data_IF_832402721223
#
_entry.id   IF_832402721223
#
_cell.length_a   1.000
_cell.length_b   1.000
_cell.length_c   1.000
_cell.angle_alpha   90.00
_cell.angle_beta   90.00
_cell.angle_gamma   90.00
#
_symmetry.space_group_name_H-M   'P 1'
#
loop_
_entity.id
_entity.type
_entity.pdbx_description
1 polymer ?
#
# COMPACT_ATOMS: atom_id res chain seq x y z
N UNK A 1 10.43 -1.85 -19.95
CA UNK A 1 9.58 -2.12 -18.77
C UNK A 1 9.18 -3.18 -18.71
N UNK A 2 9.35 -4.63 -18.33
CA UNK A 2 8.87 -5.74 -18.13
C UNK A 2 9.00 -5.44 -16.89
N UNK A 3 8.30 -6.03 -15.76
CA UNK A 3 8.20 -6.28 -14.61
C UNK A 3 7.42 -7.48 -14.08
N UNK A 4 8.74 -8.15 -13.98
CA UNK A 4 8.48 -10.02 -13.98
C UNK A 4 8.32 -10.15 -12.55
N UNK A 5 7.02 -10.98 -11.89
CA UNK A 5 6.97 -11.47 -11.04
C UNK A 5 7.59 -12.91 -11.12
N UNK A 6 8.74 -13.28 -10.34
CA UNK A 6 9.31 -14.72 -10.70
C UNK A 6 8.61 -15.91 -9.96
N UNK A 7 8.05 -17.10 -10.44
CA UNK A 7 7.87 -18.06 -9.20
C UNK A 7 8.88 -17.97 -8.07
N UNK A 8 9.72 -17.41 -8.02
CA UNK A 8 10.89 -17.16 -6.64
C UNK A 8 10.42 -15.86 -5.66
N UNK A 9 9.66 -15.43 -6.03
CA UNK A 9 9.18 -14.31 -5.47
C UNK A 9 10.18 -13.15 -5.17
N UNK A 10 11.17 -12.65 -6.73
CA UNK A 10 11.54 -11.75 -7.27
C UNK A 10 11.15 -10.84 -8.35
N UNK A 11 10.69 -9.82 -7.84
CA UNK A 11 10.22 -8.49 -8.93
C UNK A 11 11.57 -8.42 -10.05
N UNK A 12 11.36 -8.48 -11.16
CA UNK A 12 12.59 -7.77 -12.01
C UNK A 12 11.65 -6.69 -12.52
N UNK A 13 12.72 -5.57 -12.88
CA UNK A 13 12.43 -4.61 -13.84
C UNK A 13 13.35 -4.64 -15.10
N UNK A 14 12.99 -5.17 -15.57
CA UNK A 14 13.79 -5.67 -17.33
C UNK A 14 14.04 -4.23 -17.65
N UNK A 15 14.40 -3.51 -18.31
CA UNK A 15 14.51 -1.97 -18.64
C UNK A 15 14.90 -2.88 -20.23
N UNK A 16 14.20 -3.39 -21.24
CA UNK A 16 14.66 -3.97 -22.55
C UNK A 16 15.10 -2.27 -22.76
N UNK A 17 16.16 -1.80 -23.70
CA UNK A 17 16.60 -0.76 -24.52
C UNK A 17 15.97 -1.38 -25.88
N UNK A 18 14.79 -1.19 -25.69
CA UNK A 18 14.33 -1.73 -27.29
C UNK A 18 15.34 -0.57 -28.77
N UNK A 19 16.12 -1.78 -28.85
CA UNK A 19 17.33 -1.66 -29.88
C UNK A 19 16.51 -1.03 -31.48
N UNK A 20 15.26 -0.75 -31.60
CA UNK A 20 14.40 -0.58 -33.28
C UNK A 20 13.98 0.78 -32.60
N UNK A 21 14.42 2.43 -32.30
CA UNK A 21 13.83 3.14 -32.81
C UNK A 21 12.35 3.96 -32.95
N UNK A 22 11.68 2.85 -32.28
CA UNK A 22 10.72 3.96 -31.90
C UNK A 22 10.39 5.12 -31.14
N UNK A 23 10.63 6.47 -31.35
CA UNK A 23 10.96 7.69 -30.18
C UNK A 23 9.61 7.82 -29.58
N UNK A 24 8.61 7.51 -29.92
CA UNK A 24 7.14 8.44 -30.13
C UNK A 24 6.64 8.02 -28.74
N UNK A 25 6.51 6.87 -27.99
CA UNK A 25 5.77 6.54 -26.78
C UNK A 25 6.23 6.75 -25.50
N UNK A 26 7.79 6.23 -25.55
CA UNK A 26 8.66 6.02 -24.21
C UNK A 26 8.11 6.94 -23.02
N UNK A 27 8.46 7.97 -23.11
CA UNK A 27 8.33 9.78 -22.65
C UNK A 27 7.13 9.74 -21.73
N UNK A 28 5.66 9.38 -22.23
CA UNK A 28 4.32 9.30 -21.69
C UNK A 28 4.16 7.96 -20.35
N UNK A 29 5.16 7.60 -20.52
CA UNK A 29 4.71 5.67 -19.48
C UNK A 29 4.50 6.18 -18.10
N UNK A 30 3.39 6.19 -17.44
CA UNK A 30 3.15 6.27 -16.39
C UNK A 30 3.47 5.25 -15.25
N UNK A 31 3.76 4.50 -14.08
CA UNK A 31 3.48 3.34 -13.41
C UNK A 31 3.55 3.92 -11.96
N UNK A 32 2.74 3.34 -11.52
CA UNK A 32 2.34 3.34 -9.89
C UNK A 32 3.12 2.16 -8.75
N UNK A 33 3.51 2.69 -7.60
CA UNK A 33 4.02 1.45 -6.89
C UNK A 33 3.84 1.70 -4.99
N UNK A 34 3.22 0.22 -4.72
CA UNK A 34 3.41 0.84 -3.37
C UNK A 34 3.71 0.24 -2.32
N UNK A 35 3.86 -0.84 -2.32
CA UNK A 35 4.27 -1.71 -0.91
C UNK A 35 6.09 -1.52 -0.70
N UNK A 36 6.28 -0.98 -0.29
CA UNK A 36 7.94 -0.86 0.00
C UNK A 36 8.81 -1.72 0.81
N UNK A 37 8.09 -2.46 1.46
CA UNK A 37 8.69 -3.88 1.89
C UNK A 37 9.50 -4.98 0.40
N UNK A 38 8.78 -4.61 -0.57
CA UNK A 38 8.74 -5.44 -1.66
C UNK A 38 9.94 -4.61 -2.56
N UNK A 39 9.63 -3.72 -2.80
CA UNK A 39 10.61 -2.67 -2.88
C UNK A 39 12.17 -2.60 -2.76
N UNK A 40 11.77 -2.43 -1.48
CA UNK A 40 13.09 -2.67 -0.45
C UNK A 40 14.20 -4.03 -0.81
N UNK A 41 13.04 -5.30 -0.89
CA UNK A 41 13.86 -6.60 -1.00
C UNK A 41 14.30 -6.53 -2.69
N UNK A 42 13.69 -5.79 -3.40
CA UNK A 42 14.39 -5.59 -5.07
C UNK A 42 14.99 -4.64 -4.68
N UNK A 43 15.11 -3.45 -4.17
CA UNK A 43 16.24 -2.91 -4.20
C UNK A 43 17.32 -2.86 -4.29
N UNK A 44 17.66 -3.73 -3.08
CA UNK A 44 18.61 -4.82 -1.94
C UNK A 44 19.37 -5.21 -3.31
N UNK A 45 18.77 -6.13 -4.30
CA UNK A 45 19.55 -6.90 -5.21
C UNK A 45 20.16 -6.39 -6.04
N UNK A 46 19.62 -5.18 -6.74
CA UNK A 46 20.48 -4.44 -8.03
C UNK A 46 21.40 -3.70 -7.94
N UNK A 47 21.97 -3.78 -8.97
CA UNK A 47 23.59 -2.82 -9.74
C UNK A 47 23.36 -1.35 -9.95
N UNK A 48 24.40 -0.74 -9.58
CA UNK A 48 24.52 0.82 -9.70
C UNK A 48 23.59 1.34 -10.91
N UNK A 49 23.80 0.64 -12.45
CA UNK A 49 23.24 1.21 -13.29
C UNK A 49 21.65 0.83 -13.22
N UNK A 50 20.66 -0.14 -12.70
CA UNK A 50 19.58 -0.66 -12.47
C UNK A 50 19.09 0.18 -11.62
N UNK A 51 20.00 1.12 -10.21
CA UNK A 51 19.33 1.97 -9.35
C UNK A 51 19.52 3.14 -9.84
N UNK A 52 20.08 4.01 -10.87
CA UNK A 52 20.53 5.16 -11.61
C UNK A 52 18.97 5.04 -12.26
N UNK A 53 19.12 4.14 -13.34
CA UNK A 53 17.77 4.31 -13.73
C UNK A 53 16.44 4.51 -13.35
N UNK A 54 16.20 3.39 -12.43
CA UNK A 54 14.84 3.83 -11.38
C UNK A 54 14.80 5.40 -10.81
N UNK A 55 16.01 5.91 -9.94
CA UNK A 55 15.82 7.48 -9.53
C UNK A 55 15.84 8.07 -10.74
N UNK A 56 16.24 8.04 -12.06
CA UNK A 56 16.13 8.50 -13.41
C UNK A 56 14.42 8.63 -13.29
N UNK A 57 14.12 7.74 -13.22
CA UNK A 57 11.91 7.40 -13.78
C UNK A 57 11.25 8.27 -12.54
N UNK A 58 11.88 8.22 -11.55
CA UNK A 58 11.18 8.89 -9.71
C UNK A 58 11.41 10.24 -9.83
N UNK A 59 12.19 10.75 -10.63
CA UNK A 59 12.78 12.32 -10.94
C UNK A 59 11.84 12.86 -11.80
N UNK A 60 11.61 12.30 -12.86
CA UNK A 60 10.24 12.21 -14.08
C UNK A 60 9.50 12.32 -13.95
N UNK A 61 8.98 11.79 -12.59
CA UNK A 61 7.47 11.25 -12.43
C UNK A 61 6.85 10.21 -12.76
N UNK A 62 7.21 8.90 -13.70
CA UNK A 62 7.32 8.21 -14.56
C UNK A 62 6.96 7.07 -13.38
N UNK A 63 8.07 7.11 -12.83
CA UNK A 63 7.61 6.16 -11.67
C UNK A 63 7.10 6.36 -10.34
N UNK A 64 5.78 6.32 -9.48
CA UNK A 64 5.68 7.28 -8.81
C UNK A 64 4.90 6.44 -7.40
N UNK A 65 5.90 6.81 -6.29
CA UNK A 65 5.01 5.89 -5.34
C UNK A 65 3.62 5.93 -4.52
N UNK A 66 3.30 5.33 -4.32
CA UNK A 66 1.87 5.53 -3.40
C UNK A 66 1.59 4.90 -2.36
N UNK A 67 0.98 5.90 -1.06
CA UNK A 67 1.31 5.62 0.18
C UNK A 67 2.64 5.48 0.52
N UNK A 68 3.29 4.26 0.30
CA UNK A 68 4.74 4.55 0.42
C UNK A 68 5.11 3.73 1.70
N UNK A 69 4.17 2.98 2.56
CA UNK A 69 4.29 2.79 3.81
C UNK A 69 5.08 1.04 3.39
N UNK A 70 5.61 0.33 4.51
CA UNK A 70 6.28 -0.73 4.51
C UNK A 70 5.07 -2.09 3.34
N UNK A 71 3.95 -1.93 3.73
CA UNK A 71 2.79 -2.64 3.24
C UNK A 71 1.12 -1.77 2.81
N UNK A 72 0.76 -2.35 2.32
CA UNK A 72 -1.24 -1.46 2.51
C UNK A 72 -1.37 -2.07 3.42
N UNK A 73 -1.63 -1.53 4.58
CA UNK A 73 -2.01 -2.16 5.65
C UNK A 73 -3.54 -2.58 6.06
N UNK A 74 -4.15 -3.40 6.62
CA UNK A 74 -5.33 -2.97 7.32
C UNK A 74 -6.04 -2.27 7.65
N UNK A 75 -7.05 -1.72 7.65
CA UNK A 75 -7.77 -0.48 9.00
C UNK A 75 -8.47 -0.76 10.16
N UNK A 76 -9.10 -2.45 10.20
CA UNK A 76 -9.83 -2.45 11.00
C UNK A 76 -9.56 -3.23 12.51
N UNK A 77 -8.47 -4.52 12.07
CA UNK A 77 -7.36 -4.63 12.92
C UNK A 77 -6.15 -4.40 13.83
N UNK A 78 -5.49 -3.49 13.13
CA UNK A 78 -4.27 -3.05 13.36
C UNK A 78 -4.59 -1.81 14.78
N UNK A 79 -3.73 -1.59 15.62
CA UNK A 79 -3.66 -0.72 16.23
C UNK A 79 -2.71 0.49 15.46
N UNK A 80 -3.19 2.01 16.08
CA UNK A 80 -2.74 3.19 15.09
C UNK A 80 -1.36 3.35 14.87
N UNK A 81 -1.12 2.79 16.84
CA UNK A 81 0.95 3.49 16.96
C UNK A 81 1.65 2.44 15.65
N UNK A 82 1.14 1.19 14.81
CA UNK A 82 1.68 -0.07 14.41
C UNK A 82 1.74 0.67 13.19
N UNK A 83 0.68 1.07 12.60
CA UNK A 83 -0.02 2.02 11.56
C UNK A 83 1.46 3.10 11.25
N UNK A 84 1.44 3.67 11.76
CA UNK A 84 2.24 4.99 12.06
C UNK A 84 3.77 4.11 11.72
N UNK A 85 4.24 3.25 12.61
CA UNK A 85 5.40 3.28 12.57
C UNK A 85 5.58 2.06 10.97
N UNK A 86 4.74 1.25 10.45
CA UNK A 86 5.04 0.96 9.17
C UNK A 86 5.01 2.05 8.36
N UNK A 87 4.38 3.25 8.03
CA UNK A 87 3.64 4.12 7.26
C UNK A 87 5.13 4.42 7.48
N UNK A 88 6.12 5.06 8.70
CA UNK A 88 7.31 5.65 9.21
C UNK A 88 8.30 5.06 8.35
N UNK A 89 8.65 3.72 8.80
CA UNK A 89 9.18 3.13 7.82
C UNK A 89 9.60 3.12 6.55
N UNK A 90 8.52 2.91 5.67
CA UNK A 90 8.64 3.05 4.19
C UNK A 90 8.72 4.32 4.35
N UNK A 91 8.26 5.10 4.30
CA UNK A 91 8.34 7.06 3.61
C UNK A 91 9.69 7.09 4.41
N UNK A 92 10.29 6.87 5.38
CA UNK A 92 11.73 7.26 5.78
C UNK A 92 12.64 6.50 4.58
N UNK A 93 12.04 5.26 4.10
CA UNK A 93 13.56 4.47 3.13
C UNK A 93 13.21 5.14 1.89
N UNK A 94 12.04 5.91 1.32
CA UNK A 94 11.84 5.74 0.01
C UNK A 94 12.83 7.58 -0.11
N UNK A 95 12.24 8.15 1.49
CA UNK A 95 12.91 9.66 1.12
C UNK A 95 14.62 9.34 1.13
N UNK A 96 14.68 8.36 2.40
CA UNK A 96 16.47 8.30 2.15
C UNK A 96 17.50 8.04 0.42
N UNK A 97 16.13 6.74 -0.35
CA UNK A 97 16.68 6.62 -1.95
C UNK A 97 16.55 7.49 -2.65
N UNK A 98 15.67 7.89 -2.54
CA UNK A 98 14.81 9.15 -4.06
C UNK A 98 14.60 10.67 -3.51
N UNK A 99 15.12 10.80 -2.07
CA UNK A 99 14.35 12.49 -1.92
C UNK A 99 13.23 12.48 -1.75
N UNK A 100 12.76 13.93 -1.96
CA UNK A 100 11.64 14.79 -2.44
C UNK A 100 11.02 14.08 -3.53
N UNK A 101 11.51 13.18 -4.59
CA UNK A 101 10.68 13.02 -5.53
C UNK A 101 10.39 11.30 -5.37
N UNK A 102 10.77 10.48 -4.30
CA UNK A 102 9.73 9.43 -3.90
C UNK A 102 8.83 9.69 -2.71
N UNK A 103 8.73 10.85 -2.10
CA UNK A 103 7.89 11.45 -1.05
C UNK A 103 6.17 10.99 -1.78
N UNK A 104 5.30 10.03 -1.34
CA UNK A 104 4.18 10.17 -1.96
C UNK A 104 3.50 11.10 -1.48
N UNK A 105 2.27 11.73 -2.51
CA UNK A 105 1.33 12.47 -2.36
C UNK A 105 -0.06 12.15 -1.99
N UNK A 106 -0.35 11.13 -2.61
CA UNK A 106 -1.64 10.16 -2.20
C UNK A 106 -1.61 8.79 -1.60
N UNK A 107 -2.83 8.53 -0.19
CA UNK A 107 -2.88 7.24 0.02
C UNK A 107 -3.56 6.20 -1.18
N UNK A 108 -3.14 5.27 -0.87
CA UNK A 108 -3.69 4.09 -2.20
C UNK A 108 -4.19 3.25 -0.85
N UNK A 109 -5.69 2.66 -0.87
CA UNK A 109 -5.54 1.41 0.47
C UNK A 109 -6.43 0.73 -0.95
N UNK A 110 -6.56 0.40 -1.69
CA UNK A 110 -7.22 -0.22 -2.91
C UNK A 110 -8.08 -1.56 -2.39
N UNK A 111 -7.32 -2.46 -1.22
CA UNK A 111 -7.67 -3.53 -0.72
C UNK A 111 -8.26 -4.22 0.78
N UNK A 112 -8.23 -3.58 1.78
CA UNK A 112 -8.23 -3.27 2.88
C UNK A 112 -9.85 -3.43 3.20
N UNK A 113 -10.44 -4.12 3.36
CA UNK A 113 -12.11 -4.55 3.63
C UNK A 113 -12.69 -3.71 3.95
N UNK A 114 -13.09 -2.62 4.23
CA UNK A 114 -13.47 -1.23 4.70
C UNK A 114 -12.30 -0.24 5.14
N UNK A 115 -13.20 0.67 5.31
CA UNK A 115 -11.90 1.53 5.40
C UNK A 115 -12.35 3.19 7.01
N UNK A 116 -11.05 2.85 7.47
CA UNK A 116 -11.09 3.22 9.18
C UNK A 116 -10.97 4.92 9.30
N UNK A 117 -12.01 5.68 9.82
CA UNK A 117 -12.24 7.54 9.93
C UNK A 117 -10.93 7.52 10.79
N UNK A 118 -10.36 6.92 11.72
CA UNK A 118 -8.86 7.00 12.16
C UNK A 118 -7.86 6.98 11.00
N UNK A 119 -7.77 6.53 10.27
CA UNK A 119 -6.75 5.76 9.41
C UNK A 119 -6.46 7.05 8.38
N UNK A 120 -7.81 7.45 7.99
CA UNK A 120 -8.04 8.68 7.35
C UNK A 120 -7.69 10.23 7.91
N UNK A 121 -7.54 10.07 9.28
CA UNK A 121 -6.93 11.26 10.09
C UNK A 121 -5.04 11.08 9.96
N UNK A 122 -5.02 10.03 10.18
CA UNK A 122 -3.35 9.62 9.92
C UNK A 122 -3.26 10.10 8.65
N UNK A 123 -3.44 10.07 7.52
CA UNK A 123 -2.78 9.92 6.25
C UNK A 123 -3.43 11.32 6.26
N UNK A 124 -4.08 12.55 6.92
CA UNK A 124 -3.96 13.53 6.54
C UNK A 124 -3.13 14.25 7.56
N UNK A 125 -2.48 13.97 8.60
CA UNK A 125 -1.63 14.24 9.29
C UNK A 125 -0.29 13.91 9.09
N UNK A 126 -0.17 12.66 8.04
CA UNK A 126 1.01 12.44 7.45
C UNK A 126 1.03 13.75 5.98
N UNK A 127 0.50 14.58 5.34
CA UNK A 127 0.38 15.25 5.05
C UNK A 127 -0.08 14.69 3.19
N UNK A 128 -0.64 13.60 3.42
CA UNK A 128 -1.35 13.12 1.66
C UNK A 128 -2.33 14.04 1.23
N UNK A 129 -2.72 14.40 0.27
CA UNK A 129 -3.72 15.31 -0.12
C UNK A 129 -4.56 14.71 -0.69
N UNK A 130 -5.05 13.28 -0.71
CA UNK A 130 -6.34 12.42 -0.20
C UNK A 130 -5.87 10.91 -0.76
N UNK A 131 -6.77 10.45 -0.43
CA UNK A 131 -6.88 8.76 -0.49
C UNK A 131 -7.69 8.28 -1.45
N UNK A 132 -6.85 7.05 -2.33
CA UNK A 132 -8.17 6.34 -3.14
C UNK A 132 -8.42 5.10 -2.36
N UNK A 133 -9.67 4.50 -2.45
CA UNK A 133 -9.93 2.94 -2.26
C UNK A 133 -11.17 2.24 -2.78
N UNK A 134 -11.05 0.85 -2.77
CA UNK A 134 -12.30 0.12 -3.96
C UNK A 134 -13.48 -0.47 -3.09
N UNK A 135 -12.91 -0.91 -2.03
CA UNK A 135 -14.17 -1.77 -0.92
C UNK A 135 -14.88 -0.76 0.07
N UNK A 136 -16.09 -0.83 -0.57
CA UNK A 136 -17.11 -0.12 1.15
C UNK A 136 -18.04 -0.90 -0.09
N UNK A 137 -19.34 -0.61 1.47
CA UNK A 137 -20.68 -1.55 0.98
C UNK A 137 -20.88 -1.44 -0.13
N UNK A 138 -21.53 -2.71 -0.86
CA UNK A 138 -22.49 -2.66 -1.80
C UNK A 138 -23.65 -2.18 -1.90
N UNK A 139 -24.36 -1.58 -1.11
CA UNK A 139 -25.38 -0.97 -0.80
C UNK A 139 -24.87 1.16 -1.15
N UNK A 140 -23.87 1.10 -0.34
CA UNK A 140 -23.04 2.70 -0.85
C UNK A 140 -22.96 2.87 -1.88
N UNK A 141 -22.00 1.50 -2.15
CA UNK A 141 -20.95 2.13 -3.98
C UNK A 141 -22.40 2.26 -4.62
N UNK A 142 -23.86 1.50 -4.80
CA UNK A 142 -24.70 1.46 -5.56
C UNK A 142 -25.25 2.72 -5.32
N UNK A 143 -25.11 3.76 -4.39
CA UNK A 143 -26.25 4.68 -4.12
C UNK A 143 -25.14 6.00 -4.73
N UNK A 144 -23.90 6.18 -4.08
CA UNK A 144 -22.90 6.85 -4.56
C UNK A 144 -22.71 7.07 -6.14
N UNK A 145 -22.59 5.77 -6.87
CA UNK A 145 -22.46 5.46 -8.14
C UNK A 145 -23.96 6.45 -9.20
N UNK A 146 -25.09 6.47 -8.60
CA UNK A 146 -25.96 6.93 -8.85
C UNK A 146 -26.17 8.35 -8.47
N UNK A 147 -25.60 9.13 -7.26
CA UNK A 147 -25.60 10.21 -6.60
C UNK A 147 -24.79 11.03 -7.23
N UNK A 148 -23.45 10.68 -7.91
CA UNK A 148 -22.37 10.91 -8.08
C UNK A 148 -21.64 11.54 -7.07
N UNK A 149 -21.37 10.78 -6.05
CA UNK A 149 -20.98 11.12 -4.61
C UNK A 149 -19.96 9.88 -4.35
N UNK A 150 -19.39 9.52 -5.20
CA UNK A 150 -18.10 8.33 -5.55
C UNK A 150 -16.10 9.17 -4.77
N UNK A 151 -16.57 10.57 -5.29
CA UNK A 151 -15.43 11.09 -4.94
C UNK A 151 -16.35 12.57 -4.14
N UNK A 152 -15.39 12.75 -2.98
CA UNK A 152 -15.90 13.44 -1.97
C UNK A 152 -14.91 14.07 -0.67
N UNK A 153 -15.51 15.20 0.18
CA UNK A 153 -14.45 15.49 1.34
C UNK A 153 -15.02 15.01 2.45
N UNK A 154 -14.13 13.51 2.65
CA UNK A 154 -14.24 12.87 4.21
C UNK A 154 -13.93 13.84 5.04
N UNK A 155 -14.55 13.92 6.23
CA UNK A 155 -13.96 14.58 7.57
C UNK A 155 -14.58 13.75 8.74
N UNK A 156 -13.69 12.62 9.22
CA UNK A 156 -14.02 11.58 10.13
C UNK A 156 -14.18 12.22 11.37
N UNK A 157 -13.71 12.73 11.91
CA UNK A 157 -13.86 13.92 13.31
C UNK A 157 -14.82 15.55 12.76
N UNK A 158 -15.67 15.88 13.17
CA UNK A 158 -16.55 16.89 12.93
C UNK A 158 -15.96 17.96 13.91
N UNK A 159 -15.58 17.61 14.74
CA UNK A 159 -14.38 18.99 15.98
C UNK A 159 -13.44 19.33 15.55
N UNK A 160 -12.77 18.86 14.20
CA UNK A 160 -11.89 19.63 14.10
C UNK A 160 -11.87 20.57 12.40
N UNK A 161 -13.79 20.82 12.48
CA UNK A 161 -13.95 21.55 11.69
C UNK A 161 -13.26 21.70 10.02
N UNK A 162 -12.93 22.30 9.16
CA UNK A 162 -12.40 21.98 8.01
C UNK A 162 -11.04 21.95 7.56
N UNK A 163 -10.50 22.31 8.99
CA UNK A 163 -8.87 21.73 9.30
C UNK A 163 -8.98 19.84 9.17
N UNK A 164 -9.83 19.07 9.42
CA UNK A 164 -9.97 17.81 9.48
C UNK A 164 -10.51 17.54 8.05
N UNK A 165 -10.80 17.88 6.93
CA UNK A 165 -11.38 18.01 5.70
C UNK A 165 -10.26 17.10 4.60
N UNK A 166 -10.26 15.83 4.51
CA UNK A 166 -9.94 15.20 3.62
C UNK A 166 -9.97 14.75 2.21
N UNK A 167 -9.52 15.04 1.14
CA UNK A 167 -10.14 14.21 -0.52
C UNK A 167 -10.17 12.89 -0.15
N UNK A 168 -11.27 12.31 -0.64
CA UNK A 168 -11.33 10.88 -0.76
C UNK A 168 -12.21 10.33 -2.17
N UNK A 169 -11.57 9.41 -2.78
CA UNK A 169 -12.30 8.97 -4.05
C UNK A 169 -12.18 7.38 -4.18
N UNK A 170 -13.96 6.86 -4.37
CA UNK A 170 -13.91 5.51 -4.20
C UNK A 170 -13.81 5.46 -5.93
N UNK A 171 -13.04 3.92 -6.11
CA UNK A 171 -12.47 3.55 -7.69
C UNK A 171 -13.86 3.23 -7.89
N UNK A 172 -14.19 3.18 -9.31
CA UNK A 172 -15.20 2.38 -9.83
C UNK A 172 -15.70 0.83 -9.83
N UNK A 173 -14.35 0.17 -10.05
CA UNK A 173 -14.45 -1.22 -10.70
C UNK A 173 -13.14 -1.69 -9.31
N UNK A 174 -14.05 -1.87 -8.50
CA UNK A 174 -12.49 -1.67 -7.10
C UNK A 174 -11.04 -1.38 -7.87
N UNK A 175 -10.14 -2.07 -7.67
CA UNK A 175 -8.78 -1.50 -8.63
C UNK A 175 -8.28 -2.29 -10.06
N UNK A 176 -9.92 -2.86 -10.59
CA UNK A 176 -9.44 -4.00 -11.84
C UNK A 176 -9.71 -3.22 -13.10
N UNK A 177 -9.08 -3.58 -14.14
CA UNK A 177 -9.10 -2.82 -15.20
C UNK A 177 -10.68 -3.09 -15.53
N UNK A 178 -11.26 -2.14 -16.91
CA UNK A 178 -12.49 -2.06 -17.42
C UNK A 178 -12.31 -3.79 -17.94
N UNK A 179 -13.60 -4.05 -17.31
CA UNK A 179 -14.16 -5.80 -18.10
C UNK A 179 -13.61 -5.90 -19.40
N UNK A 180 -12.99 -6.84 -19.59
CA UNK A 180 -12.25 -7.17 -21.07
C UNK A 180 -11.10 -6.23 -21.64
N UNK A 181 -11.03 -5.38 -20.59
CA UNK A 181 -9.23 -5.00 -21.09
C UNK A 181 -8.14 -5.53 -19.59
N UNK A 182 -8.02 -6.75 -19.42
CA UNK A 182 -6.58 -7.29 -18.72
C UNK A 182 -5.93 -7.61 -19.90
N UNK A 183 -4.68 -6.70 -20.20
CA UNK A 183 -3.70 -7.42 -20.84
C UNK A 183 -2.03 -8.04 -20.04
N UNK A 184 -2.56 -9.04 -18.77
CA UNK A 184 -1.70 -9.45 -18.26
C UNK A 184 -1.85 -10.67 -18.88
N UNK A 185 -0.42 -11.62 -18.93
CA UNK A 185 0.15 -13.08 -19.38
C UNK A 185 -0.69 -14.10 -19.17
N UNK A 186 -1.70 -14.12 -17.69
CA UNK A 186 -2.80 -14.85 -17.29
C UNK A 186 -3.84 -14.72 -18.23
N UNK A 187 -4.47 -13.05 -18.39
CA UNK A 187 -5.67 -12.83 -19.09
C UNK A 187 -6.24 -13.46 -20.08
N UNK A 188 -7.61 -13.53 -20.76
CA UNK A 188 -7.66 -14.28 -21.76
C UNK A 188 -8.36 -12.93 -22.70
N UNK A 189 -8.42 -11.98 -22.29
CA UNK A 189 -9.03 -10.56 -22.95
C UNK A 189 -8.18 -10.42 -24.35
N UNK A 190 -8.53 -10.16 -25.28
CA UNK A 190 -8.49 -10.09 -26.82
C UNK A 190 -6.95 -8.74 -26.67
N UNK A 191 -5.99 -9.11 -26.94
CA UNK A 191 -5.51 -7.48 -27.49
C UNK A 191 -5.86 -6.84 -28.55
N UNK A 192 -5.42 -5.21 -28.52
CA UNK A 192 -5.74 -4.45 -29.89
C UNK A 192 -4.49 -4.62 -30.90
N UNK A 193 -5.72 -5.27 -31.95
CA UNK A 193 -4.75 -5.87 -33.16
C UNK A 193 -5.11 -5.22 -34.18
N UNK A 194 -3.87 -4.25 -34.73
CA UNK A 194 -3.89 -3.05 -35.10
C UNK A 194 -3.30 -3.15 -36.80
N UNK A 195 -2.25 -4.31 -36.74
CA UNK A 195 -1.48 -4.62 -38.43
C UNK A 195 -2.60 -4.73 -39.25
N UNK A 196 -3.20 -3.88 -40.49
CA UNK A 196 -3.89 -4.16 -41.53
C UNK A 196 -3.44 -5.50 -42.62
N UNK A 197 -1.83 -6.59 -42.37
CA UNK A 197 -1.57 -7.25 -43.08
C UNK A 197 -2.07 -8.44 -42.07
N UNK A 198 -2.15 -8.79 -41.07
CA UNK A 198 -2.69 -9.54 -40.44
C UNK A 198 -4.56 -10.03 -40.08
N UNK A 199 -5.12 -11.20 -39.69
CA UNK A 199 -6.37 -11.30 -40.12
C UNK A 199 -6.62 -11.39 -38.59
N UNK A 200 -8.09 -10.70 -38.11
CA UNK A 200 -8.34 -10.56 -36.91
C UNK A 200 -7.82 -8.77 -36.38
N UNK A 201 -8.22 -8.14 -37.56
CA UNK A 201 -8.04 -6.92 -36.95
C UNK A 201 -9.16 -5.90 -36.03
N UNK A 202 -9.23 -5.22 -35.01
CA UNK A 202 -10.25 -5.44 -33.99
C UNK A 202 -10.31 -3.81 -33.72
N UNK A 203 -9.64 -3.10 -34.27
CA UNK A 203 -9.13 -1.42 -33.30
C UNK A 203 -10.33 -0.56 -33.52
N UNK A 204 -11.13 -1.02 -34.28
CA UNK A 204 -12.38 -0.04 -34.30
C UNK A 204 -14.02 -0.85 -32.31
N UNK A 205 -13.98 -2.52 -32.97
CA UNK A 205 -14.66 -2.41 -31.67
C UNK A 205 -14.19 -2.51 -30.25
N UNK A 206 -12.41 -2.78 -30.34
CA UNK A 206 -12.29 -2.47 -28.64
C UNK A 206 -12.03 -0.84 -28.74
N UNK A 207 -11.55 -0.10 -29.72
CA UNK A 207 -11.64 1.52 -29.20
C UNK A 207 -13.65 2.14 -28.88
N UNK A 208 -14.44 1.40 -29.62
CA UNK A 208 -15.91 1.68 -29.63
C UNK A 208 -15.90 1.04 -27.79
N UNK A 209 -15.88 -0.15 -27.58
CA UNK A 209 -15.80 -1.03 -25.90
C UNK A 209 -15.43 -0.18 -25.20
N UNK A 210 -14.47 0.41 -25.30
CA UNK A 210 -13.25 1.31 -24.19
C UNK A 210 -13.75 2.61 -24.03
N UNK A 211 -14.72 3.07 -25.19
CA UNK A 211 -15.19 4.32 -24.67
C UNK A 211 -16.66 4.02 -24.27
N UNK A 212 -17.31 3.41 -24.72
CA UNK A 212 -18.45 2.60 -24.36
C UNK A 212 -18.28 2.46 -22.61
N UNK A 213 -17.08 1.93 -21.91
CA UNK A 213 -16.82 1.88 -20.76
C UNK A 213 -16.76 2.86 -20.01
N UNK A 214 -15.92 3.78 -20.78
CA UNK A 214 -15.17 5.22 -19.81
C UNK A 214 -16.18 6.27 -19.73
N UNK A 215 -17.49 6.06 -20.65
CA UNK A 215 -18.55 6.90 -20.65
C UNK A 215 -19.93 6.26 -18.86
N UNK A 216 -19.63 4.67 -19.29
CA UNK A 216 -20.07 4.54 -18.00
C UNK A 216 -19.93 4.91 -16.89
N UNK A 217 -17.99 4.87 -16.85
CA UNK A 217 -17.72 5.24 -15.13
C UNK A 217 -17.76 6.73 -15.11
N UNK A 218 -17.73 7.21 -16.53
CA UNK A 218 -18.17 8.87 -15.83
C UNK A 218 -19.58 9.17 -15.65
N UNK A 219 -20.76 8.44 -15.46
CA UNK A 219 -21.57 8.74 -15.15
C UNK A 219 -21.71 8.56 -13.59
N UNK A 220 -20.72 8.11 -13.10
CA UNK A 220 -20.24 7.59 -11.66
C UNK A 220 -19.84 8.94 -10.61
N UNK A 221 -19.02 9.92 -11.16
CA UNK A 221 -18.52 11.26 -11.28
C UNK A 221 -18.72 12.62 -11.56
N UNK A 222 -18.42 13.65 -10.78
CA UNK A 222 -18.88 14.81 -10.78
C UNK A 222 -18.01 15.37 -11.89
N UNK A 223 -17.17 15.31 -12.20
CA UNK A 223 -16.10 16.02 -13.45
C UNK A 223 -16.00 14.84 -14.80
N UNK A 224 -14.92 15.95 -15.11
CA UNK A 224 -14.61 15.07 -16.63
C UNK A 224 -13.68 14.57 -16.57
N UNK A 225 -13.24 14.52 -15.72
CA UNK A 225 -11.94 13.44 -15.59
C UNK A 225 -12.58 12.15 -14.68
N UNK A 226 -11.74 10.79 -15.31
CA UNK A 226 -11.84 9.81 -14.77
C UNK A 226 -11.14 8.71 -14.79
N UNK A 227 -10.47 8.44 -13.48
CA UNK A 227 -9.75 7.51 -13.32
C UNK A 227 -9.79 6.19 -14.20
N UNK A 228 -9.18 5.08 -14.51
CA UNK A 228 -8.58 4.11 -14.83
C UNK A 228 -8.07 3.48 -14.81
N UNK A 229 -8.36 2.46 -13.66
CA UNK A 229 -7.17 1.49 -12.99
C UNK A 229 -7.03 0.45 -14.17
N UNK A 230 -5.64 0.51 -14.71
CA UNK A 230 -5.24 -0.65 -15.90
C UNK A 230 -4.10 -1.55 -14.96
N UNK A 231 -4.59 -2.21 -13.66
CA UNK A 231 -3.75 -3.38 -13.20
C UNK A 231 -4.87 -4.01 -12.71
N UNK A 232 -4.11 -4.95 -11.37
CA UNK A 232 -4.70 -6.01 -10.92
C UNK A 232 -4.07 -6.63 -10.17
N UNK A 233 -4.54 -8.05 -9.18
CA UNK A 233 -3.67 -8.77 -8.35
C UNK A 233 -2.49 -9.43 -9.08
N UNK A 234 -1.03 -8.98 -8.80
CA UNK A 234 -0.27 -9.44 -9.53
C UNK A 234 0.15 -9.41 -11.25
N UNK A 235 -0.48 -7.97 -11.74
CA UNK A 235 -0.43 -7.87 -12.83
C UNK A 235 0.87 -7.72 -13.36
N UNK A 236 1.47 -7.03 -14.81
CA UNK A 236 2.79 -6.51 -14.80
C UNK A 236 3.62 -7.48 -15.18
N UNK A 237 3.75 -8.64 -15.13
CA UNK A 237 4.39 -9.84 -15.04
C UNK A 237 4.92 -9.92 -16.30
N UNK A 238 4.55 -9.09 -17.08
CA UNK A 238 5.03 -9.28 -18.81
C UNK A 238 4.41 -7.12 -19.20
N UNK A 239 5.16 -6.31 -18.50
CA UNK A 239 4.85 -4.76 -18.30
C UNK A 239 4.48 -4.66 -19.60
N UNK A 240 5.28 -5.28 -21.05
CA UNK A 240 5.52 -4.78 -22.19
C UNK A 240 4.46 -4.89 -22.79
N UNK A 241 3.33 -6.05 -22.24
CA UNK A 241 1.79 -6.70 -22.97
C UNK A 241 1.21 -5.22 -22.74
N UNK A 242 1.19 -4.82 -21.10
CA UNK A 242 0.10 -3.71 -20.82
C UNK A 242 0.51 -2.64 -21.52
N UNK A 243 1.85 -2.20 -21.52
CA UNK A 243 1.77 -0.82 -22.19
C UNK A 243 1.59 -0.76 -23.65
N UNK A 244 2.08 -1.77 -24.60
CA UNK A 244 2.08 -1.98 -26.04
C UNK A 244 0.22 -1.67 -26.47
N UNK A 245 -0.86 -2.12 -25.69
CA UNK A 245 -1.97 -2.10 -25.60
C UNK A 245 -2.38 -0.89 -25.18
N UNK A 246 -2.33 -0.55 -23.89
CA UNK A 246 -2.59 0.69 -23.25
C UNK A 246 -2.36 2.17 -24.58
N UNK A 247 -0.68 1.63 -25.04
CA UNK A 247 -0.29 2.92 -26.22
C UNK A 247 -1.72 2.66 -27.24
N UNK A 248 -1.88 1.59 -28.09
CA UNK A 248 -2.72 1.82 -29.11
C UNK A 248 -4.12 1.87 -28.62
N UNK A 249 -4.40 1.87 -27.71
CA UNK A 249 -5.64 2.20 -27.02
C UNK A 249 -5.51 4.15 -26.74
N UNK A 250 -4.92 4.37 -26.56
CA UNK A 250 -4.47 5.88 -26.37
C UNK A 250 -4.63 6.57 -27.80
N UNK A 251 -3.56 6.11 -28.58
CA UNK A 251 -3.37 6.35 -30.20
C UNK A 251 -5.03 6.45 -30.72
N UNK A 252 -5.51 5.28 -30.52
CA UNK A 252 -6.65 5.04 -31.23
C UNK A 252 -8.14 5.61 -30.72
N UNK A 253 -8.01 5.98 -29.76
CA UNK A 253 -8.79 6.51 -28.83
C UNK A 253 -9.51 8.18 -29.28
N UNK A 254 -7.52 8.74 -29.10
CA UNK A 254 -7.85 10.20 -29.32
C UNK A 254 -7.75 10.11 -30.70
N UNK A 255 -7.42 9.60 -31.72
CA UNK A 255 -7.35 9.87 -32.96
C UNK A 255 -8.73 9.65 -33.55
N UNK A 256 -9.79 9.08 -33.09
CA UNK A 256 -11.26 8.74 -33.47
C UNK A 256 -11.70 9.94 -33.39
N UNK A 257 -12.43 10.74 -34.79
CA UNK A 257 -13.02 11.04 -35.11
C UNK A 257 -14.24 11.52 -34.53
N UNK A 258 -15.20 12.44 -33.64
CA UNK A 258 -16.10 12.57 -33.21
C UNK A 258 -15.97 12.04 -31.54
N UNK A 259 -15.08 11.34 -31.55
CA UNK A 259 -15.04 11.47 -29.83
C UNK A 259 -15.05 12.26 -28.87
N UNK A 260 -15.76 12.36 -27.71
CA UNK A 260 -15.82 13.08 -26.53
C UNK A 260 -14.66 12.89 -25.19
N UNK A 261 -14.07 11.79 -26.01
CA UNK A 261 -12.96 10.72 -24.88
C UNK A 261 -11.56 11.63 -25.45
N UNK A 262 -10.82 11.88 -24.25
CA UNK A 262 -9.29 11.74 -24.26
C UNK A 262 -8.46 11.44 -22.90
N UNK A 263 -8.13 10.02 -23.87
CA UNK A 263 -7.23 9.28 -22.70
C UNK A 263 -5.29 9.73 -22.74
N UNK A 264 -4.80 9.21 -21.89
CA UNK A 264 -3.67 9.36 -21.58
C UNK A 264 -3.62 8.44 -20.23
N UNK A 265 -1.70 8.60 -20.26
CA UNK A 265 -1.14 7.23 -18.95
C UNK A 265 -1.17 9.00 -18.15
N UNK A 266 -1.76 8.18 -16.61
CA UNK A 266 -1.91 9.44 -15.57
C UNK A 266 -1.55 8.88 -14.24
N UNK A 267 -0.88 9.26 -13.40
CA UNK A 267 -1.25 8.78 -11.82
C UNK A 267 -2.40 9.10 -10.90
N UNK A 268 -2.55 8.53 -9.97
CA UNK A 268 -3.56 9.11 -8.87
C UNK A 268 -3.19 10.35 -8.32
N UNK A 269 -1.94 10.73 -8.13
CA UNK A 269 -1.33 12.41 -8.06
C UNK A 269 -2.10 13.41 -8.74
N UNK A 270 -1.70 12.85 -10.26
CA UNK A 270 -1.73 14.27 -11.37
C UNK A 270 -3.60 13.70 -11.38
N UNK A 271 -4.42 13.02 -11.12
CA UNK A 271 -5.40 12.41 -11.63
C UNK A 271 -6.36 13.91 -10.13
N UNK A 272 -5.77 13.29 -8.87
CA UNK A 272 -6.41 14.27 -7.91
C UNK A 272 -6.03 16.07 -8.12
N UNK A 273 -4.96 16.21 -8.76
CA UNK A 273 -4.71 17.96 -8.98
C UNK A 273 -5.32 17.93 -10.18
N UNK A 274 -5.91 16.85 -11.04
CA UNK A 274 -6.97 17.37 -12.06
C UNK A 274 -8.27 17.38 -11.30
N UNK A 275 -8.73 17.15 -10.40
CA UNK A 275 -9.90 17.09 -9.71
C UNK A 275 -9.89 18.51 -9.13
N UNK A 276 -8.65 19.02 -8.66
CA UNK A 276 -8.66 20.26 -7.55
C UNK A 276 -8.76 21.57 -8.48
N UNK A 277 -8.08 21.11 -9.88
CA UNK A 277 -8.46 22.40 -11.15
C UNK A 277 -9.82 22.55 -11.37
N UNK A 278 -10.94 21.88 -10.68
CA UNK A 278 -12.18 21.77 -11.51
C UNK A 278 -12.96 22.69 -10.38
N UNK A 279 -13.36 23.59 -10.58
CA UNK A 279 -14.06 24.68 -9.54
C UNK A 279 -15.83 24.26 -9.47
N UNK A 280 -15.61 23.23 -8.85
CA UNK A 280 -16.99 22.69 -8.33
C UNK A 280 -16.70 22.46 -6.68
N UNK A 281 -17.84 21.66 -6.19
CA UNK A 281 -18.14 21.78 -4.88
C UNK A 281 -18.20 20.56 -4.90
N UNK A 282 -17.42 19.89 -3.97
CA UNK A 282 -17.28 18.54 -3.58
C UNK A 282 -18.53 17.62 -2.76
N UNK A 283 -19.36 16.62 -2.49
CA UNK A 283 -20.40 16.32 -1.35
C UNK A 283 -19.15 15.74 -0.42
N UNK A 284 -20.04 15.88 0.73
CA UNK A 284 -18.80 15.47 2.13
C UNK A 284 -19.85 14.14 2.88
N UNK A 285 -18.59 13.39 3.44
CA UNK A 285 -19.09 12.28 4.24
C UNK A 285 -18.86 12.95 6.00
N UNK A 286 -19.15 13.14 6.66
CA UNK A 286 -18.88 13.71 8.05
C UNK A 286 -19.39 12.32 8.86
N UNK A 287 -18.44 12.63 10.03
CA UNK A 287 -18.23 11.79 11.58
C UNK A 287 -19.01 10.37 11.26
N UNK A 288 -18.09 9.40 10.58
CA UNK A 288 -18.15 8.21 9.71
C UNK A 288 -16.92 7.67 9.13
N UNK A 289 -17.37 6.13 9.49
CA UNK A 289 -16.24 5.33 8.58
C UNK A 289 -16.92 5.01 7.35
N UNK A 290 -15.90 3.56 6.85
CA UNK A 290 -16.55 2.90 5.52
C UNK A 290 -16.86 1.05 6.47
N UNK A 291 -16.96 1.11 7.80
CA UNK A 291 -17.45 -0.34 8.22
C UNK A 291 -18.63 -0.25 8.44
N UNK A 292 -18.78 -1.49 8.20
CA UNK A 292 -18.58 -3.19 7.79
C UNK A 292 -18.47 -2.97 6.02
N UNK A 293 -17.16 -3.33 5.69
CA UNK A 293 -17.66 -3.59 4.24
C UNK A 293 -18.68 -5.03 3.80
N UNK A 294 -19.33 -4.73 3.30
CA UNK A 294 -20.29 -5.75 2.79
C UNK A 294 -20.24 -6.11 1.22
N UNK A 295 -19.76 -7.23 0.57
CA UNK A 295 -19.43 -7.51 -0.83
C UNK A 295 -21.16 -7.48 -1.36
N UNK A 296 -21.78 -8.02 -0.88
CA UNK A 296 -23.24 -8.52 -1.41
C UNK A 296 -24.29 -8.60 0.22
N UNK A 297 -25.43 -8.95 -0.43
CA UNK A 297 -26.59 -8.76 0.82
C UNK A 297 -26.78 -9.97 2.12
N UNK A 298 -25.37 -10.68 1.66
CA UNK A 298 -24.70 -11.82 2.90
C UNK A 298 -23.56 -12.30 3.26
N UNK A 299 -22.91 -11.32 2.26
CA UNK A 299 -21.49 -11.77 2.35
C UNK A 299 -20.77 -10.42 3.12
N UNK A 300 -20.89 -10.30 4.39
CA UNK A 300 -20.55 -8.89 5.37
C UNK A 300 -19.18 -9.65 5.90
N UNK A 301 -17.89 -8.87 5.54
CA UNK A 301 -16.42 -9.04 6.13
C UNK A 301 -16.25 -8.77 7.80
N UNK A 302 -17.31 -9.01 8.50
CA UNK A 302 -16.84 -8.83 9.83
C UNK A 302 -16.00 -10.00 10.59
N UNK A 303 -16.05 -11.15 9.99
CA UNK A 303 -15.36 -12.44 10.35
C UNK A 303 -13.97 -11.95 10.47
N UNK A 304 -13.02 -11.65 9.44
CA UNK A 304 -11.56 -10.54 9.90
C UNK A 304 -11.86 -10.26 11.07
N UNK A 305 -12.29 -9.44 11.91
CA UNK A 305 -12.36 -8.77 13.09
C UNK A 305 -11.54 -9.76 14.27
N UNK A 306 -12.00 -11.34 13.80
CA UNK A 306 -11.70 -12.31 14.75
C UNK A 306 -10.54 -13.32 14.20
N UNK A 307 -10.66 -13.30 13.09
CA UNK A 307 -10.10 -14.54 12.55
C UNK A 307 -8.43 -14.75 13.33
N UNK A 308 -8.05 -15.96 13.22
CA UNK A 308 -6.17 -16.01 13.58
C UNK A 308 -6.33 -15.35 15.15
N UNK A 309 -7.12 -15.02 15.84
CA UNK A 309 -7.01 -14.36 17.45
C UNK A 309 -5.54 -14.33 17.90
N UNK A 310 -5.04 -15.74 17.95
CA UNK A 310 -3.50 -16.19 18.98
C UNK A 310 -2.78 -15.05 17.69
N UNK A 311 -2.75 -14.60 16.34
CA UNK A 311 -1.78 -14.27 16.06
C UNK A 311 -2.07 -12.72 16.28
N UNK A 312 -3.29 -12.06 16.10
CA UNK A 312 -3.63 -10.88 16.33
C UNK A 312 -3.11 -10.53 17.70
N UNK A 313 -2.56 -11.35 18.87
CA UNK A 313 -2.61 -11.29 20.12
C UNK A 313 -0.72 -11.29 19.72
N UNK A 314 -0.19 -11.87 19.03
CA UNK A 314 0.98 -11.92 19.40
C UNK A 314 1.46 -10.57 18.31
N UNK A 315 1.29 -10.03 17.00
CA UNK A 315 1.30 -8.99 16.93
C UNK A 315 1.19 -7.56 17.33
N UNK A 316 0.20 -7.85 18.78
CA UNK A 316 -0.17 -6.76 19.93
C UNK A 316 1.45 -6.85 21.16
N UNK A 317 1.96 -8.31 21.18
CA UNK A 317 2.93 -8.32 22.01
C UNK A 317 4.21 -7.51 21.26
N UNK A 318 4.52 -7.88 20.19
CA UNK A 318 5.26 -7.14 19.14
C UNK A 318 5.44 -6.09 19.43
N UNK A 319 4.16 -5.62 19.11
CA UNK A 319 4.38 -4.17 18.90
C UNK A 319 4.73 -3.34 19.91
N UNK A 320 4.39 -4.10 21.55
CA UNK A 320 4.75 -3.55 22.89
C UNK A 320 6.12 -3.59 23.17
N UNK A 321 7.13 -4.67 22.61
CA UNK A 321 8.39 -4.87 22.18
C UNK A 321 8.80 -3.62 21.10
N UNK A 322 8.33 -3.56 19.98
CA UNK A 322 8.89 -2.38 19.60
C UNK A 322 8.91 -1.20 20.13
N UNK A 323 7.63 -0.75 20.98
CA UNK A 323 8.00 0.51 21.38
C UNK A 323 8.19 0.72 22.69
N UNK A 324 9.04 -0.53 23.49
CA UNK A 324 9.88 -0.20 24.15
C UNK A 324 11.41 -0.27 23.88
N UNK A 325 11.46 -1.24 22.62
CA UNK A 325 13.12 -0.99 21.78
C UNK A 325 13.09 0.51 21.37
N UNK A 326 12.01 1.35 20.62
CA UNK A 326 12.32 2.55 20.18
C UNK A 326 12.84 3.66 21.48
N UNK A 327 11.77 3.32 22.63
CA UNK A 327 12.45 4.23 24.06
C UNK A 327 13.75 4.15 24.37
N UNK A 328 14.08 2.96 24.30
CA UNK A 328 15.32 2.06 24.92
C UNK A 328 16.55 2.49 24.45
N UNK A 329 16.40 2.67 23.15
CA UNK A 329 17.26 2.88 21.89
C UNK A 329 17.65 4.39 21.83
N UNK A 330 17.18 5.28 22.38
CA UNK A 330 17.64 6.83 22.53
C UNK A 330 18.14 7.21 23.55
N UNK A 331 18.83 5.88 24.20
CA UNK A 331 19.58 6.02 25.30
C UNK A 331 20.97 5.69 24.49
N UNK A 332 21.25 5.08 23.54
CA UNK A 332 22.56 4.60 22.82
C UNK A 332 22.49 5.59 21.70
N UNK A 333 24.15 5.22 21.41
CA UNK A 333 24.36 5.53 19.94
C UNK A 333 23.66 5.06 18.70
N UNK A 334 23.40 5.75 17.91
CA UNK A 334 22.25 5.99 17.03
C UNK A 334 23.05 4.46 16.10
N UNK A 335 23.79 4.36 15.69
CA UNK A 335 24.00 3.14 14.94
C UNK A 335 24.49 1.65 15.83
N UNK A 336 24.32 1.53 16.98
CA UNK A 336 24.23 0.67 17.91
C UNK A 336 23.09 0.10 17.50
N UNK A 337 23.47 -1.55 17.31
CA UNK A 337 22.62 -2.55 16.58
C UNK A 337 21.51 -2.12 15.96
N UNK A 338 21.84 -1.61 14.69
CA UNK A 338 20.50 -0.82 13.89
C UNK A 338 19.86 -1.60 13.06
N UNK A 339 21.00 -2.83 12.65
CA UNK A 339 20.42 -4.30 12.15
C UNK A 339 19.39 -5.05 12.70
N UNK A 340 19.42 -4.71 14.41
CA UNK A 340 18.39 -5.65 15.31
C UNK A 340 17.12 -4.60 15.29
N UNK A 341 17.37 -3.15 14.79
CA UNK A 341 16.25 -2.28 14.91
C UNK A 341 15.52 -2.51 13.76
N UNK A 342 16.00 -2.76 12.30
CA UNK A 342 15.62 -3.16 11.07
C UNK A 342 14.35 -4.31 11.19
N UNK A 343 14.82 -4.95 12.17
CA UNK A 343 14.35 -6.48 12.10
C UNK A 343 13.29 -6.39 12.57
N UNK A 344 13.24 -5.87 13.80
CA UNK A 344 11.91 -5.68 14.62
C UNK A 344 10.89 -4.77 13.85
N UNK A 345 11.06 -3.53 13.44
CA UNK A 345 10.74 -2.72 12.49
C UNK A 345 10.02 -3.22 11.32
N UNK A 346 10.97 -4.15 10.22
CA UNK A 346 10.24 -4.70 9.44
C UNK A 346 9.31 -5.90 9.24
N UNK A 347 9.38 -6.57 10.53
CA UNK A 347 8.71 -8.04 11.14
C UNK A 347 7.03 -7.35 11.44
N UNK A 348 7.20 -5.91 12.31
CA UNK A 348 6.07 -5.53 12.88
C UNK A 348 5.11 -4.78 11.43
N UNK A 349 6.45 -4.05 10.66
CA UNK A 349 5.51 -3.08 9.24
C UNK A 349 4.55 -4.62 8.72
N UNK A 350 5.46 -5.84 8.09
CA UNK A 350 4.79 -6.46 7.28
C UNK A 350 3.57 -6.86 7.40
N UNK A 351 3.83 -6.96 9.52
CA UNK A 351 2.35 -7.71 9.77
C UNK A 351 1.29 -6.90 9.84
N UNK A 352 0.96 -5.65 9.34
CA UNK A 352 0.04 -4.78 9.47
C UNK A 352 -0.49 -5.36 8.13
N UNK A 353 0.24 -6.01 7.38
CA UNK A 353 -0.79 -6.14 5.88
C UNK A 353 -1.83 -6.84 5.88
N UNK A 354 -3.11 -6.20 4.80
CA UNK A 354 -4.41 -6.58 5.05
C UNK A 354 -4.62 -7.96 5.19
N UNK A 355 -3.64 -9.13 4.24
CA UNK A 355 -3.94 -10.16 4.77
C UNK A 355 -3.36 -10.73 5.73
N UNK A 356 -2.44 -9.97 6.77
CA UNK A 356 -1.52 -10.64 7.97
C UNK A 356 -2.37 -10.54 8.76
N UNK A 357 -2.33 -9.26 9.98
CA UNK A 357 -3.14 -8.97 11.20
C UNK A 357 -4.46 -9.51 10.87
N UNK A 358 -5.31 -9.10 9.46
CA UNK A 358 -6.41 -9.61 9.52
C UNK A 358 -7.06 -11.08 9.80
N UNK A 359 -5.78 -11.93 9.53
CA UNK A 359 -5.99 -13.18 9.37
C UNK A 359 -6.26 -14.13 8.38
N UNK A 360 -6.40 -13.49 6.88
CA UNK A 360 -6.78 -14.05 5.97
C UNK A 360 -5.94 -14.86 4.68
N UNK A 361 -4.82 -14.83 5.36
CA UNK A 361 -4.02 -15.58 4.37
C UNK A 361 -3.81 -17.00 4.68
N UNK A 362 -3.30 -18.13 3.98
CA UNK A 362 -2.97 -19.40 3.73
C UNK A 362 -2.31 -19.72 5.36
N UNK A 363 -2.28 -21.39 5.54
CA UNK A 363 -1.54 -21.27 6.73
C UNK A 363 -0.20 -21.12 7.40
N UNK A 364 0.74 -21.47 5.87
CA UNK A 364 1.65 -21.49 6.15
C UNK A 364 2.53 -20.19 6.12
N UNK A 365 1.84 -19.41 5.50
CA UNK A 365 2.22 -17.89 5.30
C UNK A 365 1.77 -17.05 6.85
N UNK A 366 0.91 -17.63 7.58
CA UNK A 366 0.48 -17.37 8.61
C UNK A 366 1.86 -17.48 9.85
N UNK A 367 2.35 -19.00 9.58
CA UNK A 367 3.49 -19.51 10.21
C UNK A 367 4.62 -18.43 10.04
N UNK A 368 5.05 -18.62 8.62
CA UNK A 368 5.99 -17.67 7.92
C UNK A 368 6.10 -16.24 8.79
N UNK A 369 4.98 -15.37 8.94
CA UNK A 369 4.76 -13.97 9.77
C UNK A 369 4.93 -14.13 11.34
N UNK A 370 4.66 -15.40 11.86
CA UNK A 370 5.04 -15.69 13.37
C UNK A 370 6.26 -16.01 13.36
N UNK A 371 6.75 -16.19 12.50
CA UNK A 371 8.27 -16.86 12.75
C UNK A 371 8.82 -15.05 12.55
N UNK A 372 8.27 -14.22 11.48
CA UNK A 372 9.16 -12.72 11.19
C UNK A 372 9.19 -11.97 12.83
N UNK A 373 7.74 -12.08 13.47
CA UNK A 373 7.46 -11.28 14.56
C UNK A 373 8.74 -11.98 16.07
N UNK A 374 8.48 -13.45 15.76
CA UNK A 374 9.78 -14.23 17.03
C UNK A 374 11.09 -13.62 16.54
N UNK A 375 11.80 -13.67 15.77
CA UNK A 375 12.53 -13.10 15.07
C UNK A 375 13.00 -11.23 15.70
N UNK A 376 11.82 -10.85 15.64
CA UNK A 376 11.56 -9.04 15.97
C UNK A 376 11.74 -9.01 16.64
N UNK A 377 10.98 -10.26 18.31
CA UNK A 377 11.04 -9.98 19.35
C UNK A 377 12.80 -10.21 19.94
N UNK A 378 13.19 -11.79 19.25
CA UNK A 378 14.64 -11.60 19.71
C UNK A 378 15.63 -10.44 19.75
N UNK A 379 15.20 -9.30 18.38
CA UNK A 379 16.12 -8.88 18.27
C UNK A 379 16.04 -7.45 19.00
N UNK A 380 14.74 -7.10 19.45
CA UNK A 380 14.24 -6.11 20.72
C UNK A 380 14.77 -6.63 21.84
N UNK A 381 14.89 -7.96 22.18
CA UNK A 381 15.41 -7.89 23.45
C UNK A 381 17.16 -7.84 23.62
N UNK A 382 17.54 -8.08 22.34
CA UNK A 382 19.27 -7.72 22.29
C UNK A 382 19.42 -6.09 22.46
N UNK A 383 18.87 -5.36 21.87
CA UNK A 383 18.70 -4.14 22.36
C UNK A 383 18.22 -3.34 23.56
N UNK A 384 17.40 -3.82 23.75
CA UNK A 384 16.84 -4.25 25.22
C UNK A 384 17.87 -4.04 26.30
N UNK A 385 19.00 -5.86 26.37
CA UNK A 385 19.98 -5.70 27.67
C UNK A 385 21.52 -4.81 27.24
N UNK A 386 21.31 -4.11 26.00
CA UNK A 386 22.04 -3.42 25.25
C UNK A 386 21.98 -1.73 26.41
N UNK A 387 20.55 -1.55 26.22
CA UNK A 387 20.38 -0.32 26.77
C UNK A 387 20.23 -0.61 28.39
N UNK A 388 19.85 -1.79 28.84
CA UNK A 388 19.93 -1.60 29.68
C UNK A 388 21.69 -1.44 31.15
N UNK A 389 22.29 -2.56 30.10
CA UNK A 389 23.58 -2.31 30.89
C UNK A 389 24.44 -0.91 30.36
N UNK A 390 23.96 -0.23 29.55
CA UNK A 390 24.51 1.24 29.10
C UNK A 390 23.63 2.13 30.36
N UNK A 391 22.81 1.53 31.14
CA UNK A 391 22.08 2.70 31.76
C UNK A 391 21.99 2.27 33.25
N UNK A 392 22.30 1.11 33.31
CA UNK A 392 22.26 0.58 35.18
C UNK A 392 23.39 -0.33 35.26
N UNK A 393 24.20 -0.53 34.27
CA UNK A 393 25.68 -1.12 34.40
C UNK A 393 25.66 -2.63 33.94
N UNK A 394 26.89 -2.88 33.87
CA UNK A 394 27.50 -3.76 32.62
C UNK A 394 27.15 -5.35 33.63
N UNK A 395 27.10 -5.47 35.24
CA UNK A 395 27.05 -6.37 35.92
C UNK A 395 25.40 -6.85 35.69
N UNK A 396 24.65 -6.14 35.07
CA UNK A 396 23.15 -6.88 34.61
C UNK A 396 23.17 -7.81 34.04
N UNK A 397 22.75 -9.02 34.38
CA UNK A 397 22.26 -10.47 34.16
C UNK A 397 21.93 -10.05 32.64
N UNK A 398 21.55 -10.46 31.72
CA UNK A 398 21.16 -11.01 29.96
C UNK A 398 19.32 -11.29 30.06
N UNK A 399 18.61 -10.28 30.66
CA UNK A 399 17.11 -10.75 30.10
C UNK A 399 16.43 -11.47 29.46
N UNK A 400 15.91 -12.22 29.56
CA UNK A 400 15.02 -12.84 28.40
C UNK A 400 13.50 -12.64 28.57
N UNK A 401 13.01 -12.65 27.40
CA UNK A 401 11.50 -12.48 27.48
C UNK A 401 10.53 -13.72 27.66
N UNK A 402 9.80 -13.78 28.45
CA UNK A 402 8.55 -14.86 29.36
C UNK A 402 7.61 -14.82 28.03
N UNK A 403 7.63 -14.96 27.17
CA UNK A 403 6.90 -15.21 26.35
C UNK A 403 5.61 -16.25 25.84
N UNK A 404 5.33 -17.30 26.99
CA UNK A 404 4.56 -18.36 27.21
C UNK A 404 3.68 -18.14 28.52
N UNK A 405 3.93 -16.55 28.94
CA UNK A 405 3.39 -16.73 30.30
C UNK A 405 1.34 -16.41 30.36
N UNK A 406 0.71 -16.57 29.44
CA UNK A 406 -0.11 -17.02 28.87
C UNK A 406 -0.78 -18.71 29.53
N UNK A 407 0.16 -19.12 29.35
CA UNK A 407 0.05 -21.38 29.78
C UNK A 407 0.81 -21.10 31.04
N UNK A 408 0.74 -20.20 31.91
CA UNK A 408 2.06 -20.09 33.11
C UNK A 408 3.38 -20.59 32.61
N UNK A 409 4.15 -20.71 32.04
CA UNK A 409 5.22 -20.83 31.12
C UNK A 409 6.65 -19.69 31.25
N UNK A 410 7.20 -20.14 31.91
CA UNK A 410 8.83 -19.19 31.71
C UNK A 410 9.47 -19.84 31.53
N UNK A 411 10.22 -19.74 30.44
CA UNK A 411 12.34 -20.60 30.77
C UNK A 411 12.80 -20.11 31.78
N UNK A 412 13.30 -20.28 32.89
CA UNK A 412 14.18 -19.61 33.59
C UNK A 412 15.58 -20.17 33.50
N UNK A 413 16.60 -18.91 33.77
CA UNK A 413 18.02 -19.44 33.41
C UNK A 413 18.55 -20.17 34.52
N UNK A 414 18.00 -19.79 35.75
CA UNK A 414 18.57 -20.49 36.87
C UNK A 414 17.38 -20.82 37.93
N UNK A 415 17.06 -22.22 38.31
CA UNK A 415 16.40 -23.08 39.24
C UNK A 415 16.42 -21.78 40.86
N UNK A 416 17.31 -21.37 40.95
CA UNK A 416 17.68 -21.08 42.59
C UNK A 416 17.09 -19.33 42.78
N UNK A 417 18.04 -18.64 41.66
CA UNK A 417 18.34 -16.90 41.77
C UNK A 417 17.89 -16.51 40.48
N UNK A 418 16.70 -15.66 40.59
CA UNK A 418 16.20 -15.00 39.30
C UNK A 418 16.20 -13.39 39.41
N UNK A 419 16.30 -12.77 38.87
CA UNK A 419 16.62 -11.06 38.94
C UNK A 419 15.24 -10.86 37.91
N UNK A 420 14.39 -9.46 38.05
CA UNK A 420 13.12 -10.08 37.76
C UNK A 420 13.35 -7.93 37.42
N UNK A 421 13.79 -7.33 36.28
CA UNK A 421 13.49 -6.03 35.43
C UNK A 421 12.12 -6.10 34.78
N UNK A 422 11.38 -4.51 35.49
CA UNK A 422 10.41 -4.23 35.50
C UNK A 422 10.69 -2.60 34.76
N UNK A 423 10.14 -2.78 33.27
CA UNK A 423 10.02 -1.60 32.71
C UNK A 423 8.89 -0.60 32.49
N UNK A 424 8.52 0.15 32.88
CA UNK A 424 7.06 1.00 32.35
C UNK A 424 7.36 1.84 31.49
N UNK A 425 6.90 1.66 30.43
CA UNK A 425 6.89 2.41 29.43
C UNK A 425 5.93 3.55 29.25
N UNK A 426 4.71 3.52 29.99
CA UNK A 426 3.94 5.03 30.26
C UNK A 426 4.92 5.92 31.08
N UNK A 427 4.36 7.50 30.99
CA UNK A 427 4.40 8.23 30.87
C UNK A 427 3.32 9.00 31.72
N UNK A 428 3.11 8.92 33.25
CA UNK A 428 2.16 8.73 34.10
C UNK A 428 2.61 9.95 34.34
N UNK A 429 1.78 10.71 34.19
CA UNK A 429 1.26 12.35 34.72
C UNK A 429 0.99 12.13 36.46
N UNK A 430 2.10 12.89 37.26
CA UNK A 430 1.73 12.95 38.49
C UNK A 430 0.96 13.74 38.84
#
# INVERSE_FOLDING_TARGET
>A
MEMVWRPDDTLVFSFEQDKQGIFYSIVSLRFVYVETSFFWRWWEEQNEQVRASVKELVDQGRLEFLLGGWCMSDEATPHYSSLIDQMTLGLKYLNDTFGECGQPRVAWQIDPFGHSAEVALEFADMGFDGVFFGRIDHEDIALRKKNKTMEMVWRPDDTLGPEGDFFTGVMYNIYDPPPGFCFDTYCEDEPIMDNPKLHGVNVNARVDEFIEVVKKYAQAYRTNNVIITMGGDFHYVVASAWFKNIDKLIKYVNAKLNSDVHVLYSTPACYLQALNKENITWPSKMDDDFFPFGSDEHSYWTGYFTSRPSFKYFVYQTNVALQMTKQLKTSLPNDTLAEEQFLIQRAMGIAQHHDAVSGTERQHVTNDYSLYLYEGIQAAMKIINVAYRHLLGDYLPEQQPCLLMNVSQCELPSPTINYITLYNRFRLSM
#
